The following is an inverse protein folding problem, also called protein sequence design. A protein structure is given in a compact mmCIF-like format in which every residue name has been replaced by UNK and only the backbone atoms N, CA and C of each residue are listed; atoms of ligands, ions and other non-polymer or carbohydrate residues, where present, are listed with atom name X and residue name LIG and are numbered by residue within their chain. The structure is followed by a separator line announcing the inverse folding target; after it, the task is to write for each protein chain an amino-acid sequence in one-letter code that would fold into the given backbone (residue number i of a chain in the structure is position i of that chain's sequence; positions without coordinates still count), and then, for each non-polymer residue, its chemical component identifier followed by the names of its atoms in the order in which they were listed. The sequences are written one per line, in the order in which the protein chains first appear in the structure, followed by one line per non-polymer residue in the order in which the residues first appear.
data_IF_435720905162
#
_entry.id   IF_435720905162
#
_cell.length_a   1.000
_cell.length_b   1.000
_cell.length_c   1.000
_cell.angle_alpha   90.00
_cell.angle_beta   90.00
_cell.angle_gamma   90.00
#
_symmetry.space_group_name_H-M   'P 1'
#
loop_
_entity.id
_entity.type
_entity.pdbx_description
1 polymer ?
#
# COMPACT_ATOMS: atom_id res chain seq x y z
N UNK A 1 -1.75 34.42 -5.19
CA UNK A 1 -1.56 33.02 -4.95
C UNK A 1 -2.32 32.38 -5.55
N UNK A 2 -0.79 31.58 -6.47
CA UNK A 2 -1.21 30.96 -7.24
C UNK A 2 -1.65 29.35 -7.10
N UNK A 3 -3.03 28.47 -7.27
CA UNK A 3 -2.76 27.27 -6.72
C UNK A 3 -2.82 26.71 -8.02
N UNK A 4 -1.55 25.89 -8.06
CA UNK A 4 -0.99 24.85 -8.73
C UNK A 4 -2.13 23.75 -9.22
N UNK A 5 -2.56 23.31 -10.22
CA UNK A 5 -3.69 22.02 -10.44
C UNK A 5 -3.38 20.63 -10.39
N UNK A 6 -2.02 20.70 -9.83
CA UNK A 6 -1.59 19.22 -9.22
C UNK A 6 -1.99 19.30 -7.58
N UNK A 7 -2.44 20.30 -7.09
CA UNK A 7 -2.59 20.12 -5.40
C UNK A 7 -4.10 20.00 -5.52
N UNK A 8 -5.14 20.09 -6.40
CA UNK A 8 -6.05 20.22 -6.47
C UNK A 8 -6.67 18.58 -6.27
N UNK A 9 -5.39 17.85 -6.71
CA UNK A 9 -5.99 16.45 -7.15
C UNK A 9 -5.10 15.76 -6.24
N UNK A 10 -4.10 16.57 -5.18
CA UNK A 10 -4.14 15.34 -3.80
C UNK A 10 -5.08 15.01 -3.18
N UNK A 11 -5.33 13.76 -3.03
CA UNK A 11 -5.84 12.68 -2.70
C UNK A 11 -5.83 12.95 -0.98
N UNK A 12 -6.82 12.73 -0.24
CA UNK A 12 -6.90 12.92 1.17
C UNK A 12 -6.21 11.74 1.60
N UNK A 13 -5.31 11.89 2.22
CA UNK A 13 -4.21 11.24 3.51
C UNK A 13 -4.27 11.43 4.57
N UNK A 14 -5.02 11.02 5.30
CA UNK A 14 -5.19 11.38 7.03
C UNK A 14 -4.01 10.45 7.50
N UNK A 15 -2.94 11.52 8.15
CA UNK A 15 -1.69 11.26 8.70
C UNK A 15 -0.52 10.72 8.01
N UNK A 16 -0.68 9.28 8.03
CA UNK A 16 0.05 8.41 7.11
C UNK A 16 -0.91 7.45 5.50
N UNK A 17 -2.26 7.46 6.14
CA UNK A 17 -2.97 6.66 5.21
C UNK A 17 -3.98 7.25 4.71
N UNK A 18 -4.22 6.70 3.24
CA UNK A 18 -5.65 7.51 2.58
C UNK A 18 -6.82 6.63 3.31
N UNK A 19 -7.74 7.48 2.68
CA UNK A 19 -9.03 7.43 3.57
C UNK A 19 -9.48 6.40 2.88
N UNK A 20 -9.82 5.46 2.16
CA UNK A 20 -9.95 4.28 1.50
C UNK A 20 -9.10 2.98 2.24
N UNK A 21 -7.65 3.03 2.49
CA UNK A 21 -7.01 1.81 3.30
C UNK A 21 -6.93 2.04 5.02
N UNK A 22 -7.51 3.05 5.39
CA UNK A 22 -8.21 3.34 6.49
C UNK A 22 -9.57 2.54 6.62
N UNK A 23 -10.29 2.52 5.78
CA UNK A 23 -11.75 1.81 5.51
C UNK A 23 -11.56 0.19 5.62
N UNK A 24 -10.63 -0.11 4.62
CA UNK A 24 -10.77 -1.77 4.56
C UNK A 24 -9.84 -2.40 5.89
N UNK A 25 -8.67 -1.51 6.13
CA UNK A 25 -8.25 -1.71 7.70
C UNK A 25 -9.29 -2.34 8.70
N UNK A 26 -10.49 -0.95 8.55
CA UNK A 26 -11.02 -0.97 9.84
C UNK A 26 -12.47 -2.31 9.51
N UNK A 27 -12.76 -2.40 8.41
CA UNK A 27 -13.71 -3.57 8.12
C UNK A 27 -12.92 -4.77 8.58
N UNK A 28 -11.73 -5.33 7.95
CA UNK A 28 -10.63 -6.05 7.98
C UNK A 28 -10.64 -6.78 9.68
N UNK A 29 -10.37 -5.65 10.38
CA UNK A 29 -10.23 -5.56 11.98
C UNK A 29 -11.71 -6.25 12.75
N UNK A 30 -12.64 -5.16 12.94
CA UNK A 30 -13.62 -6.02 13.14
C UNK A 30 -14.09 -7.10 12.30
N UNK A 31 -13.93 -7.57 11.25
CA UNK A 31 -14.42 -9.36 10.92
C UNK A 31 -13.53 -9.73 11.22
N UNK A 32 -11.95 -9.22 11.84
CA UNK A 32 -11.14 -10.46 12.44
C UNK A 32 -11.50 -10.87 13.90
N UNK A 33 -11.69 -9.46 14.65
CA UNK A 33 -12.38 -9.57 16.15
C UNK A 33 -13.82 -10.25 16.17
N UNK A 34 -14.48 -10.28 15.23
CA UNK A 34 -15.84 -11.45 15.15
C UNK A 34 -15.36 -12.82 15.08
N UNK A 35 -14.39 -13.22 14.36
CA UNK A 35 -13.79 -14.52 13.92
C UNK A 35 -13.44 -15.06 15.40
N UNK A 36 -12.57 -13.87 16.23
CA UNK A 36 -11.67 -14.30 16.94
C UNK A 36 -12.79 -14.77 18.54
N UNK A 37 -14.25 -13.57 18.22
CA UNK A 37 -15.07 -14.09 19.38
C UNK A 37 -15.90 -15.34 18.70
N UNK A 38 -16.50 -15.28 17.99
CA UNK A 38 -16.96 -16.78 18.01
C UNK A 38 -16.48 -18.11 17.57
N UNK A 39 -15.49 -17.73 16.62
CA UNK A 39 -14.41 -19.32 16.24
C UNK A 39 -13.43 -19.45 17.29
N UNK A 40 -12.84 -18.57 17.83
CA UNK A 40 -11.69 -18.35 18.29
C UNK A 40 -10.42 -18.85 17.54
N UNK A 41 -10.95 -17.97 16.45
CA UNK A 41 -9.62 -18.34 15.51
C UNK A 41 -8.87 -17.03 15.68
N UNK A 42 -7.30 -17.65 16.05
CA UNK A 42 -6.37 -16.43 16.15
C UNK A 42 -5.99 -15.92 15.16
N UNK A 43 -5.47 -16.46 13.87
CA UNK A 43 -5.19 -16.37 12.09
C UNK A 43 -5.86 -14.97 11.91
N UNK A 44 -6.93 -14.57 11.59
CA UNK A 44 -7.66 -13.81 11.41
C UNK A 44 -7.00 -12.62 11.96
N UNK A 45 -6.91 -12.85 12.83
CA UNK A 45 -6.22 -11.06 14.11
C UNK A 45 -4.74 -11.31 13.29
N UNK A 46 -3.98 -12.09 13.16
CA UNK A 46 -2.61 -12.11 12.88
C UNK A 46 -2.75 -11.48 11.43
N UNK A 47 -2.91 -12.11 10.51
CA UNK A 47 -3.45 -11.25 8.94
C UNK A 47 -3.54 -10.19 9.61
N UNK A 48 -4.56 -9.46 10.05
CA UNK A 48 -5.09 -8.33 10.07
C UNK A 48 -4.19 -7.06 10.67
N UNK A 49 -3.43 -7.73 11.35
CA UNK A 49 -2.16 -7.07 11.71
C UNK A 49 -1.10 -6.83 10.89
N UNK A 50 -0.92 -8.06 10.39
CA UNK A 50 0.25 -7.75 9.06
C UNK A 50 -0.10 -7.19 8.04
N UNK A 51 -1.49 -7.20 7.80
CA UNK A 51 -2.03 -6.02 6.63
C UNK A 51 -2.04 -4.60 6.87
N UNK A 52 -2.83 -4.35 8.33
CA UNK A 52 -2.54 -3.35 8.58
C UNK A 52 -1.07 -2.63 9.13
N UNK A 53 -0.02 -3.37 9.08
CA UNK A 53 1.45 -2.79 8.91
C UNK A 53 1.61 -2.79 7.77
N UNK A 54 1.96 -3.42 6.45
CA UNK A 54 1.96 -3.61 4.98
C UNK A 54 0.95 -2.47 4.66
N UNK A 55 -0.21 -1.74 5.21
CA UNK A 55 -0.83 -1.01 4.29
C UNK A 55 -0.31 0.71 4.79
N UNK A 56 0.62 0.77 6.06
CA UNK A 56 0.99 1.77 5.66
C UNK A 56 1.72 2.38 5.27
N UNK A 57 1.23 3.79 4.45
CA UNK A 57 2.16 4.15 3.73
C UNK A 57 3.75 4.99 4.03
N UNK A 58 4.47 5.03 3.58
CA UNK A 58 5.86 5.97 4.25
C UNK A 58 6.21 6.90 3.06
N UNK A 59 5.94 8.59 2.63
CA UNK A 59 6.43 9.18 1.81
C UNK A 59 5.82 8.71 0.24
N UNK A 60 4.89 8.60 0.63
CA UNK A 60 3.92 8.84 -0.85
C UNK A 60 3.80 7.09 -1.56
N UNK A 61 4.68 6.25 -1.14
CA UNK A 61 4.59 4.95 -1.43
C UNK A 61 3.95 4.06 -0.37
N UNK A 62 2.95 2.84 -0.36
CA UNK A 62 2.52 1.66 0.30
C UNK A 62 3.54 0.96 0.63
N UNK A 63 4.37 0.13 1.71
CA UNK A 63 5.14 -1.12 1.71
C UNK A 63 4.58 -2.04 0.59
N UNK A 64 2.91 -2.12 0.49
CA UNK A 64 2.64 -3.18 -0.14
C UNK A 64 2.32 -2.97 -1.89
N UNK A 65 3.02 -1.71 -2.21
CA UNK A 65 3.09 -1.23 -3.23
C UNK A 65 4.53 -1.90 -3.57
N UNK A 66 5.38 -0.95 -2.90
CA UNK A 66 6.43 -1.65 -3.35
C UNK A 66 7.17 -3.09 -3.25
N UNK A 67 6.15 -3.73 -2.43
CA UNK A 67 6.39 -5.28 -2.50
C UNK A 67 6.07 -5.56 -4.23
N UNK A 68 5.00 -5.05 -4.47
CA UNK A 68 4.59 -5.30 -5.72
C UNK A 68 5.49 -5.19 -6.82
N UNK A 69 5.67 -3.95 -6.92
CA UNK A 69 6.22 -3.25 -7.97
C UNK A 69 8.06 -4.05 -7.79
N UNK A 70 8.81 -4.41 -6.64
CA UNK A 70 9.56 -5.45 -6.60
C UNK A 70 9.12 -6.80 -6.93
N UNK A 71 8.06 -7.34 -6.24
CA UNK A 71 7.75 -8.84 -7.22
C UNK A 71 7.54 -8.74 -9.21
N UNK A 72 6.52 -7.84 -9.16
CA UNK A 72 6.75 -7.37 -10.98
C UNK A 72 8.34 -7.00 -11.30
N UNK A 73 9.45 -6.43 -10.61
CA UNK A 73 10.66 -6.20 -11.24
C UNK A 73 11.73 -7.38 -11.02
N UNK A 74 11.00 -8.37 -10.27
CA UNK A 74 11.61 -9.47 -10.07
C UNK A 74 11.54 -10.60 -10.56
N UNK A 75 10.40 -11.07 -10.40
CA UNK A 75 9.65 -12.15 -11.26
C UNK A 75 9.07 -11.50 -13.09
N UNK A 76 8.30 -10.21 -13.18
CA UNK A 76 7.74 -10.12 -14.71
C UNK A 76 8.75 -9.55 -15.15
N UNK A 77 9.20 -8.80 -15.25
CA UNK A 77 9.91 -7.97 -16.11
C UNK A 77 11.52 -8.00 -16.25
N UNK A 78 11.89 -8.87 -17.05
CA UNK A 78 13.61 -8.50 -17.25
C UNK A 78 13.89 -7.33 -17.72
N UNK A 79 14.70 -6.84 -17.11
CA UNK A 79 15.57 -5.44 -17.33
C UNK A 79 16.79 -5.66 -18.46
N UNK A 80 15.92 -5.30 -19.98
CA UNK A 80 17.12 -4.70 -20.74
C UNK A 80 18.18 -3.36 -20.65
N UNK A 81 19.08 -3.37 -20.18
CA UNK A 81 19.73 -1.80 -19.98
C UNK A 81 20.43 -1.51 -21.52
N UNK A 82 19.99 -0.83 -22.40
CA UNK A 82 20.97 -0.70 -23.55
C UNK A 82 21.29 0.73 -23.28
N UNK A 83 22.94 0.74 -22.83
CA UNK A 83 23.94 1.96 -23.30
C UNK A 83 23.47 2.41 -24.66
N UNK A 84 23.00 3.47 -24.68
CA UNK A 84 22.70 3.94 -25.56
C UNK A 84 24.16 5.06 -25.90
N UNK A 85 25.73 4.69 -26.64
CA UNK A 85 26.39 5.60 -26.98
C UNK A 85 25.67 6.97 -27.37
N UNK A 86 26.08 8.09 -26.56
CA UNK A 86 25.60 9.51 -26.91
C UNK A 86 26.85 9.62 -28.41
N UNK A 87 25.82 9.41 -29.72
CA UNK A 87 26.56 10.34 -30.77
C UNK A 87 26.55 11.40 -30.78
N UNK A 88 27.84 12.04 -31.17
CA UNK A 88 28.35 13.25 -31.54
C UNK A 88 27.02 13.77 -32.44
#
# INVERSE_FOLDING_TARGET
MYIYPDNLKSRATLWLWQLKDLGITGVCAVASVLALTQAGIFFPAVLTAVYAFLTIRFEDASILDFIRYACEFFFIRQQSFEWRRCSE
#
